data_IF_351040435698
#
_entry.id   IF_351040435698
#
_cell.length_a   1.000
_cell.length_b   1.000
_cell.length_c   1.000
_cell.angle_alpha   90.00
_cell.angle_beta   90.00
_cell.angle_gamma   90.00
#
_symmetry.space_group_name_H-M   'P 1'
#
loop_
_entity.id
_entity.type
_entity.pdbx_description
1 polymer ?
#
# COMPACT_ATOMS: atom_id res chain seq x y z
N UNK A 1 38.45 -13.34 -77.88
CA UNK A 1 37.72 -12.32 -78.16
C UNK A 1 36.08 -12.31 -77.33
N UNK A 2 35.53 -10.68 -77.22
CA UNK A 2 34.95 -10.71 -75.90
C UNK A 2 34.11 -9.68 -76.62
N UNK A 3 32.66 -9.65 -76.10
CA UNK A 3 31.73 -8.75 -75.99
C UNK A 3 30.59 -8.90 -77.54
N UNK A 4 28.93 -9.39 -76.80
CA UNK A 4 27.73 -7.92 -77.00
C UNK A 4 26.67 -9.06 -76.67
N UNK A 5 26.45 -8.43 -75.56
CA UNK A 5 24.75 -8.63 -75.00
C UNK A 5 24.42 -8.09 -73.93
N UNK A 6 24.70 -6.97 -73.51
CA UNK A 6 23.87 -6.05 -72.39
C UNK A 6 23.33 -4.63 -73.03
N UNK A 7 22.38 -4.47 -73.60
CA UNK A 7 21.79 -3.35 -73.62
C UNK A 7 20.31 -2.99 -73.61
N UNK A 8 19.34 -4.03 -73.69
CA UNK A 8 18.14 -4.42 -74.02
C UNK A 8 17.07 -4.38 -72.66
N UNK A 9 18.11 -5.05 -71.59
CA UNK A 9 17.38 -5.45 -70.41
C UNK A 9 16.86 -4.02 -69.44
N UNK A 10 17.60 -2.73 -69.47
CA UNK A 10 18.08 -1.74 -68.65
C UNK A 10 16.58 -0.74 -68.72
N UNK A 11 16.36 -0.11 -70.34
CA UNK A 11 15.10 0.24 -70.54
C UNK A 11 13.55 0.11 -69.86
N UNK A 12 13.38 -1.16 -69.69
CA UNK A 12 12.09 -1.64 -69.87
C UNK A 12 11.84 -1.56 -68.32
N UNK A 13 12.64 -1.62 -67.33
CA UNK A 13 12.82 -1.71 -65.74
C UNK A 13 12.47 -0.23 -65.10
N UNK A 14 13.09 0.48 -65.98
CA UNK A 14 13.17 2.51 -65.36
C UNK A 14 11.63 2.64 -65.82
N UNK A 15 10.85 2.68 -66.70
CA UNK A 15 9.58 3.00 -67.37
C UNK A 15 8.72 1.98 -66.63
N UNK A 16 8.40 1.25 -65.90
CA UNK A 16 7.53 0.45 -65.21
C UNK A 16 7.37 1.31 -63.40
N UNK A 17 8.91 1.53 -63.26
CA UNK A 17 8.96 2.04 -62.02
C UNK A 17 8.63 3.95 -61.78
N UNK A 18 8.71 4.08 -63.05
CA UNK A 18 8.36 5.93 -63.11
C UNK A 18 6.14 5.63 -62.93
N UNK A 19 6.43 4.77 -64.03
CA UNK A 19 4.67 4.47 -63.88
C UNK A 19 3.77 4.33 -62.31
N UNK A 20 4.27 3.62 -61.48
CA UNK A 20 3.85 3.02 -60.52
C UNK A 20 3.86 4.04 -59.33
N UNK A 21 4.95 5.49 -59.25
CA UNK A 21 5.50 5.84 -58.59
C UNK A 21 4.15 7.15 -58.63
N UNK A 22 3.89 7.30 -60.38
CA UNK A 22 2.77 8.44 -60.50
C UNK A 22 1.35 8.12 -60.08
N UNK A 23 1.70 5.94 -59.87
CA UNK A 23 -0.18 6.23 -59.88
C UNK A 23 -0.29 6.08 -58.10
N UNK A 24 0.84 6.00 -57.01
CA UNK A 24 0.60 6.21 -55.82
C UNK A 24 0.76 7.93 -55.33
N UNK A 25 1.22 8.83 -55.92
CA UNK A 25 1.33 9.72 -55.61
C UNK A 25 -0.56 10.69 -55.65
N UNK A 26 -1.09 10.06 -57.09
CA UNK A 26 -2.28 10.36 -57.42
C UNK A 26 -3.50 10.25 -56.40
N UNK A 27 -3.81 8.21 -56.11
CA UNK A 27 -4.53 7.98 -55.13
C UNK A 27 -4.34 8.65 -54.00
N UNK A 28 -2.96 9.01 -53.25
CA UNK A 28 -2.78 9.62 -52.09
C UNK A 28 -3.38 11.36 -51.56
N UNK A 29 -3.53 11.84 -52.99
CA UNK A 29 -3.77 13.28 -53.19
C UNK A 29 -5.44 13.13 -53.06
N UNK A 30 -5.94 12.75 -53.90
CA UNK A 30 -7.76 12.33 -53.54
C UNK A 30 -7.83 12.00 -52.34
N UNK A 31 -7.24 11.03 -51.50
CA UNK A 31 -8.09 10.56 -50.42
C UNK A 31 -7.41 11.76 -49.30
N UNK A 32 -6.98 12.76 -49.24
CA UNK A 32 -5.99 13.67 -48.41
C UNK A 32 -7.07 14.72 -48.75
N UNK A 33 -8.13 14.88 -50.18
CA UNK A 33 -9.03 15.97 -50.37
C UNK A 33 -10.25 15.90 -50.08
N UNK A 34 -10.74 13.88 -49.51
CA UNK A 34 -11.53 13.36 -49.15
C UNK A 34 -11.71 13.85 -47.46
N UNK A 35 -10.55 13.16 -46.89
CA UNK A 35 -10.56 13.43 -45.48
C UNK A 35 -10.53 15.26 -45.20
N UNK A 36 -10.87 16.10 -45.94
CA UNK A 36 -10.61 17.30 -45.60
C UNK A 36 -12.43 17.53 -45.14
N UNK A 37 -12.40 17.49 -46.76
CA UNK A 37 -14.10 17.95 -46.76
C UNK A 37 -15.04 16.98 -45.90
N UNK A 38 -14.95 15.98 -45.18
CA UNK A 38 -15.60 15.59 -44.18
C UNK A 38 -15.58 16.23 -42.82
N UNK A 39 -14.31 16.26 -42.47
CA UNK A 39 -13.83 17.24 -41.10
C UNK A 39 -14.56 18.63 -40.83
N UNK A 40 -14.45 19.49 -42.23
CA UNK A 40 -15.11 20.52 -42.41
C UNK A 40 -16.62 20.53 -42.22
N UNK A 41 -17.34 19.51 -42.43
CA UNK A 41 -18.98 19.40 -42.63
C UNK A 41 -18.90 18.68 -41.20
N UNK A 42 -18.31 17.86 -40.50
CA UNK A 42 -18.83 17.36 -38.97
C UNK A 42 -18.40 18.40 -38.26
N UNK A 43 -17.34 19.68 -38.08
CA UNK A 43 -17.15 20.84 -37.68
C UNK A 43 -18.41 21.59 -37.69
N UNK A 44 -19.02 21.95 -38.64
CA UNK A 44 -20.05 22.50 -39.29
C UNK A 44 -21.26 21.91 -37.94
N UNK A 45 -21.66 20.88 -37.86
CA UNK A 45 -22.48 20.16 -37.20
C UNK A 45 -22.31 20.31 -35.76
N UNK A 46 -21.45 20.22 -34.99
CA UNK A 46 -21.15 20.52 -34.02
C UNK A 46 -21.32 21.90 -33.28
N UNK A 47 -20.69 22.69 -34.06
CA UNK A 47 -20.96 24.29 -33.78
C UNK A 47 -22.46 24.42 -33.75
N UNK A 48 -23.49 23.58 -34.81
CA UNK A 48 -24.86 24.63 -34.33
C UNK A 48 -25.38 23.64 -33.48
N UNK A 49 -25.02 22.58 -32.83
CA UNK A 49 -25.17 21.51 -31.64
C UNK A 49 -25.50 22.44 -30.45
N UNK A 50 -24.25 22.97 -29.64
CA UNK A 50 -23.65 23.85 -28.83
C UNK A 50 -24.48 24.72 -28.53
N UNK A 51 -24.87 25.48 -29.29
CA UNK A 51 -25.30 27.01 -29.43
C UNK A 51 -26.39 26.54 -28.50
N UNK A 52 -27.51 25.57 -28.45
CA UNK A 52 -28.63 25.36 -27.92
C UNK A 52 -28.83 24.47 -26.97
N UNK A 53 -27.71 23.98 -26.33
CA UNK A 53 -27.34 23.31 -24.75
C UNK A 53 -27.20 23.71 -23.74
N UNK A 54 -27.07 24.97 -23.86
CA UNK A 54 -26.30 26.04 -22.80
C UNK A 54 -26.65 27.67 -22.80
N UNK A 55 -27.73 27.80 -22.87
CA UNK A 55 -28.79 28.98 -22.55
C UNK A 55 -29.22 28.46 -21.40
N UNK A 56 -28.32 29.36 -20.38
CA UNK A 56 -28.44 29.57 -18.51
C UNK A 56 -29.23 30.27 -18.17
N UNK A 57 -30.56 30.24 -19.02
CA UNK A 57 -31.60 31.46 -18.76
C UNK A 57 -32.00 31.40 -17.49
N UNK A 58 -32.22 32.76 -16.92
CA UNK A 58 -32.05 33.25 -15.80
C UNK A 58 -33.03 32.84 -14.62
N UNK A 59 -31.92 31.68 -13.87
CA UNK A 59 -32.34 30.95 -12.91
C UNK A 59 -32.65 31.70 -11.74
N UNK A 60 -33.77 31.60 -11.16
CA UNK A 60 -34.27 31.95 -10.01
C UNK A 60 -33.46 31.40 -8.97
N UNK A 61 -32.92 32.57 -7.92
CA UNK A 61 -32.09 31.88 -6.84
C UNK A 61 -32.43 30.98 -5.99
N UNK A 62 -33.91 30.43 -5.85
CA UNK A 62 -33.72 29.32 -4.84
C UNK A 62 -33.90 28.24 -5.86
N UNK A 63 -33.99 28.05 -7.40
CA UNK A 63 -33.38 26.66 -8.30
C UNK A 63 -32.34 26.55 -8.42
N UNK A 64 -31.55 27.70 -7.72
CA UNK A 64 -29.79 27.54 -7.98
C UNK A 64 -29.04 27.05 -6.82
N UNK A 65 -30.11 27.21 -5.93
CA UNK A 65 -29.95 26.45 -4.44
C UNK A 65 -29.89 25.34 -4.94
N UNK A 66 -30.53 25.04 -5.00
CA UNK A 66 -31.63 23.57 -5.04
C UNK A 66 -30.91 22.41 -6.03
N UNK A 67 -30.62 23.30 -6.74
CA UNK A 67 -29.14 22.68 -8.04
C UNK A 67 -27.63 22.39 -7.54
N UNK A 68 -27.50 23.17 -6.60
CA UNK A 68 -26.27 22.87 -5.99
C UNK A 68 -26.42 21.80 -4.72
N UNK A 69 -27.53 21.87 -4.29
CA UNK A 69 -27.79 20.89 -2.94
C UNK A 69 -27.72 19.46 -3.74
N UNK A 70 -27.98 19.46 -4.99
CA UNK A 70 -28.72 18.05 -5.47
C UNK A 70 -26.78 17.83 -5.77
N UNK A 71 -26.23 18.55 -6.63
CA UNK A 71 -24.42 18.13 -6.72
C UNK A 71 -23.78 18.19 -6.05
N UNK A 72 -24.44 18.55 -4.65
CA UNK A 72 -23.20 18.06 -3.73
C UNK A 72 -23.69 16.63 -2.66
N UNK A 73 -24.79 16.35 -2.90
CA UNK A 73 -25.62 14.97 -2.77
C UNK A 73 -24.50 14.30 -3.78
N UNK A 74 -24.91 13.95 -5.01
CA UNK A 74 -24.48 13.25 -6.38
C UNK A 74 -23.10 13.31 -6.16
N UNK A 75 -22.10 14.78 -5.59
CA UNK A 75 -20.82 14.65 -5.34
C UNK A 75 -20.49 13.69 -4.13
N UNK A 76 -20.84 13.87 -3.13
CA UNK A 76 -20.77 12.94 -1.91
C UNK A 76 -20.97 11.43 -1.73
N UNK A 77 -21.99 10.84 -2.74
CA UNK A 77 -22.62 9.71 -3.00
C UNK A 77 -21.31 9.41 -3.55
N UNK A 78 -20.85 9.85 -4.76
CA UNK A 78 -19.97 9.33 -5.66
C UNK A 78 -18.42 9.31 -5.15
N UNK A 79 -18.34 10.30 -4.03
CA UNK A 79 -16.98 9.76 -3.61
C UNK A 79 -17.22 8.69 -2.25
N UNK A 80 -17.98 8.42 -1.58
CA UNK A 80 -18.66 7.43 -0.67
C UNK A 80 -18.53 5.95 -1.75
N UNK A 81 -18.46 6.00 -3.39
CA UNK A 81 -18.47 5.05 -4.04
C UNK A 81 -16.84 4.55 -4.36
N UNK A 82 -16.27 6.13 -4.61
CA UNK A 82 -15.22 5.73 -4.67
C UNK A 82 -14.22 5.39 -3.69
N UNK A 83 -14.38 5.68 -2.71
CA UNK A 83 -13.75 5.32 -1.44
C UNK A 83 -13.74 3.85 -1.32
N UNK A 84 -14.41 3.12 -1.32
CA UNK A 84 -15.28 1.89 -1.48
C UNK A 84 -14.45 0.98 -2.75
N UNK A 85 -14.47 1.70 -3.95
CA UNK A 85 -14.14 0.73 -4.74
C UNK A 85 -12.26 1.03 -4.51
N UNK A 86 -11.56 2.20 -3.99
CA UNK A 86 -10.07 1.98 -3.60
C UNK A 86 -9.81 1.00 -2.69
N UNK A 87 -10.72 0.67 -2.14
CA UNK A 87 -11.07 -0.86 -0.67
C UNK A 87 -10.54 -1.89 -2.00
N UNK A 88 -11.22 -2.11 -2.94
CA UNK A 88 -11.62 -3.20 -4.27
C UNK A 88 -10.13 -3.05 -5.15
N UNK A 89 -9.54 -2.62 -5.01
CA UNK A 89 -8.19 -1.45 -5.94
C UNK A 89 -7.20 -1.79 -5.23
N UNK A 90 -7.41 -2.48 -4.13
CA UNK A 90 -5.50 -2.97 -3.28
C UNK A 90 -5.22 -4.81 -4.09
N UNK A 91 -4.68 -4.58 -5.03
CA UNK A 91 -4.70 -5.98 -5.44
C UNK A 91 -4.09 -7.02 -4.61
N UNK A 92 -5.41 -7.81 -4.08
CA UNK A 92 -4.49 -9.03 -3.03
C UNK A 92 -4.31 -9.71 -4.16
N UNK A 93 -3.39 -10.11 -4.40
CA UNK A 93 -3.03 -11.64 -4.15
C UNK A 93 -2.93 -12.51 -5.32
N UNK A 94 -2.46 -11.85 -6.71
CA UNK A 94 -2.47 -12.64 -7.86
C UNK A 94 -1.51 -12.69 -9.04
N UNK A 95 -0.41 -11.87 -9.04
CA UNK A 95 0.90 -11.69 -9.68
C UNK A 95 1.75 -11.90 -9.08
N UNK A 96 1.82 -13.01 -8.09
CA UNK A 96 2.98 -13.36 -7.34
C UNK A 96 3.49 -14.67 -7.98
N UNK A 97 3.36 -15.27 -9.06
CA UNK A 97 3.65 -16.47 -9.17
C UNK A 97 4.82 -16.41 -10.67
N UNK A 98 4.87 -15.16 -11.35
CA UNK A 98 6.20 -15.00 -12.15
C UNK A 98 7.05 -14.03 -12.09
N UNK A 99 7.51 -13.96 -10.69
CA UNK A 99 8.51 -13.36 -10.18
C UNK A 99 9.85 -14.43 -9.42
N UNK A 100 11.60 -14.44 -9.78
CA UNK A 100 11.83 -15.08 -9.00
C UNK A 100 12.00 -14.97 -7.89
N UNK A 101 11.99 -15.72 -7.10
CA UNK A 101 11.79 -14.74 -5.08
C UNK A 101 13.26 -14.24 -5.11
N UNK A 102 12.86 -12.94 -5.25
CA UNK A 102 13.64 -12.10 -4.80
C UNK A 102 14.21 -11.99 -3.56
N UNK A 103 15.23 -12.28 -3.27
CA UNK A 103 15.65 -12.46 -2.20
C UNK A 103 15.93 -11.08 -0.91
N UNK A 104 15.16 -10.65 -0.59
CA UNK A 104 15.49 -9.46 -0.20
C UNK A 104 16.67 -9.25 0.76
N UNK A 105 17.60 -8.81 0.79
CA UNK A 105 18.83 -9.23 1.07
C UNK A 105 18.14 -7.78 3.00
N UNK A 106 18.22 -8.96 3.76
CA UNK A 106 17.98 -8.14 5.26
C UNK A 106 18.84 -7.17 5.58
N UNK A 107 18.54 -6.36 6.12
CA UNK A 107 18.70 -5.08 7.04
C UNK A 107 19.43 -5.76 7.89
N UNK A 108 20.77 -4.44 8.23
CA UNK A 108 21.33 -4.92 9.66
C UNK A 108 20.48 -5.45 10.99
N UNK A 109 19.36 -4.10 11.08
CA UNK A 109 18.26 -4.39 11.89
C UNK A 109 17.31 -5.85 11.84
N UNK A 110 17.24 -5.93 10.86
CA UNK A 110 16.37 -7.57 10.84
C UNK A 110 17.36 -8.62 10.98
N UNK A 111 18.48 -8.51 10.57
CA UNK A 111 19.27 -9.66 11.22
C UNK A 111 19.45 -9.91 12.55
N UNK A 112 20.15 -8.77 13.52
CA UNK A 112 20.36 -8.37 15.22
C UNK A 112 18.57 -9.16 15.13
N UNK A 113 17.83 -8.39 14.90
CA UNK A 113 15.87 -9.01 15.83
C UNK A 113 16.12 -10.41 15.74
N UNK A 114 16.64 -11.30 14.60
CA UNK A 114 16.50 -12.41 13.71
C UNK A 114 17.64 -13.25 14.91
N UNK A 115 18.66 -13.08 14.84
CA UNK A 115 19.77 -13.20 15.88
C UNK A 115 19.14 -13.10 16.78
N UNK A 116 18.59 -12.11 18.36
CA UNK A 116 18.68 -12.30 19.06
C UNK A 116 16.94 -12.68 19.82
N UNK A 117 16.32 -13.23 18.63
CA UNK A 117 15.08 -13.76 19.29
C UNK A 117 15.19 -15.38 18.91
N UNK A 118 16.01 -16.42 18.30
CA UNK A 118 16.59 -17.41 17.89
C UNK A 118 16.44 -18.73 18.64
N UNK A 119 15.95 -19.52 18.87
CA UNK A 119 15.50 -20.38 19.33
C UNK A 119 14.30 -20.18 20.72
N UNK A 120 13.68 -19.19 20.44
CA UNK A 120 12.56 -18.33 21.32
C UNK A 120 11.32 -18.75 20.73
N UNK A 121 10.30 -18.68 21.14
CA UNK A 121 8.82 -18.95 20.02
C UNK A 121 8.52 -17.86 19.34
N UNK A 122 8.80 -16.51 19.79
CA UNK A 122 9.05 -15.16 18.61
C UNK A 122 9.60 -15.38 17.96
N UNK A 123 10.25 -16.36 17.71
CA UNK A 123 11.21 -16.30 15.86
C UNK A 123 10.22 -16.70 15.38
N UNK A 124 9.19 -17.77 15.08
CA UNK A 124 8.22 -17.97 14.50
C UNK A 124 7.38 -16.91 13.98
N UNK A 125 7.29 -15.58 14.71
CA UNK A 125 6.10 -14.19 14.29
C UNK A 125 7.61 -13.63 13.35
N UNK A 126 8.73 -13.63 13.39
CA UNK A 126 9.37 -13.15 12.77
C UNK A 126 9.21 -12.32 11.00
N UNK A 127 8.56 -13.39 10.58
CA UNK A 127 8.37 -13.26 8.99
C UNK A 127 7.01 -12.20 9.07
N UNK A 128 6.63 -11.50 10.11
CA UNK A 128 5.38 -11.00 9.99
C UNK A 128 5.95 -9.43 10.60
N UNK A 129 6.66 -9.62 12.15
CA UNK A 129 7.13 -8.37 12.57
C UNK A 129 8.04 -8.00 11.59
N UNK A 130 9.31 -8.19 10.91
CA UNK A 130 10.25 -7.89 10.23
C UNK A 130 9.14 -7.22 8.74
N UNK A 131 7.84 -6.94 8.79
CA UNK A 131 7.50 -5.94 7.88
C UNK A 131 6.69 -5.04 8.11
N UNK A 132 7.16 -4.67 9.68
CA UNK A 132 6.07 -3.76 10.30
C UNK A 132 7.85 -2.38 9.81
N UNK A 133 6.96 -1.21 10.35
CA UNK A 133 7.58 -0.07 10.71
C UNK A 133 9.01 -0.30 11.49
N UNK A 134 10.55 -0.21 11.31
CA UNK A 134 11.13 -0.21 12.34
C UNK A 134 11.07 0.09 13.74
N UNK A 135 10.63 1.09 14.17
CA UNK A 135 10.24 0.91 15.29
C UNK A 135 9.56 0.40 15.96
N UNK A 136 8.27 0.31 15.97
CA UNK A 136 7.37 -1.02 15.48
C UNK A 136 7.96 -2.10 15.95
N UNK A 137 8.91 -2.51 15.02
CA UNK A 137 9.31 -4.25 15.12
C UNK A 137 10.03 -4.10 16.86
N UNK A 138 10.93 -3.40 16.97
CA UNK A 138 11.89 -2.78 18.07
C UNK A 138 11.20 -2.91 19.30
N UNK A 139 10.05 -2.31 19.33
CA UNK A 139 9.00 -2.15 20.53
C UNK A 139 8.33 -3.53 20.85
N UNK A 140 7.79 -4.18 19.40
CA UNK A 140 7.07 -5.65 19.51
C UNK A 140 8.62 -6.90 20.11
N UNK A 141 9.54 -6.48 19.38
CA UNK A 141 10.65 -7.47 20.26
C UNK A 141 10.84 -7.06 21.71
N UNK A 142 11.40 -5.96 22.27
CA UNK A 142 11.45 -5.48 23.53
C UNK A 142 10.80 -5.25 24.76
N UNK A 143 9.18 -5.21 24.15
CA UNK A 143 8.29 -5.67 25.13
C UNK A 143 7.96 -7.06 25.01
N UNK A 144 8.28 -7.99 24.01
CA UNK A 144 7.92 -9.19 24.41
C UNK A 144 8.99 -9.88 25.23
N UNK A 145 10.19 -9.31 25.26
CA UNK A 145 11.66 -9.69 25.89
C UNK A 145 10.84 -9.48 27.13
N UNK A 146 10.14 -8.15 27.64
CA UNK A 146 9.90 -8.14 28.68
C UNK A 146 8.74 -9.15 29.48
N UNK A 147 7.88 -8.97 28.74
CA UNK A 147 6.88 -9.70 29.33
C UNK A 147 6.44 -10.96 29.53
N UNK A 148 7.17 -11.83 28.08
CA UNK A 148 7.27 -13.18 28.54
C UNK A 148 8.64 -13.75 28.05
N UNK A 149 9.67 -13.24 28.04
CA UNK A 149 11.03 -13.22 27.94
C UNK A 149 11.34 -14.60 26.17
N UNK A 150 10.27 -13.32 25.23
CA UNK A 150 10.05 -13.72 23.91
C UNK A 150 9.34 -15.27 24.11
N UNK A 151 8.30 -15.19 24.53
CA UNK A 151 7.55 -16.15 24.57
C UNK A 151 7.96 -17.71 25.57
N UNK A 152 8.89 -17.44 26.57
CA UNK A 152 9.10 -18.81 27.35
C UNK A 152 8.13 -18.70 28.29
N UNK A 153 7.64 -17.44 28.49
CA UNK A 153 6.13 -17.20 30.12
C UNK A 153 5.17 -16.83 29.44
N UNK A 154 4.21 -17.85 28.43
CA UNK A 154 3.27 -17.47 27.61
C UNK A 154 2.01 -18.20 28.06
N UNK A 155 0.87 -17.06 27.76
CA UNK A 155 -0.42 -17.72 28.00
C UNK A 155 -0.51 -18.79 27.20
N UNK A 156 -1.51 -19.56 27.72
CA UNK A 156 -2.06 -21.38 27.28
C UNK A 156 -3.73 -20.66 27.58
N UNK A 157 -3.81 -22.06 26.44
CA UNK A 157 -5.03 -22.15 26.40
C UNK A 157 -5.74 -23.92 25.77
N UNK A 158 -6.15 -24.78 27.07
CA UNK A 158 -6.20 -25.97 26.62
C UNK A 158 -4.91 -26.71 26.46
N UNK A 159 -4.13 -26.26 27.17
CA UNK A 159 -2.27 -26.60 27.01
C UNK A 159 -2.11 -26.02 25.66
N UNK A 160 -2.27 -25.13 25.11
CA UNK A 160 -2.17 -24.83 23.55
C UNK A 160 -1.47 -23.42 24.21
N UNK A 161 -0.37 -22.65 22.96
CA UNK A 161 0.25 -21.47 23.00
C UNK A 161 -0.82 -20.60 22.07
N UNK A 162 -0.66 -19.40 22.78
CA UNK A 162 -2.20 -18.49 22.76
C UNK A 162 -1.28 -17.39 21.47
N UNK A 163 0.11 -17.56 21.32
CA UNK A 163 1.05 -16.49 20.74
C UNK A 163 0.86 -15.05 21.29
N UNK A 164 0.28 -15.04 22.43
CA UNK A 164 0.54 -13.43 23.12
C UNK A 164 1.89 -13.74 23.92
N UNK A 165 2.84 -12.72 23.24
CA UNK A 165 4.10 -12.53 24.06
C UNK A 165 4.28 -11.43 24.85
N UNK A 166 3.09 -10.49 24.30
CA UNK A 166 3.47 -8.72 25.29
C UNK A 166 2.44 -8.47 26.21
N UNK A 167 1.50 -9.55 26.56
CA UNK A 167 0.76 -9.24 28.00
C UNK A 167 -0.16 -8.38 27.44
N UNK A 168 -0.57 -8.75 25.96
CA UNK A 168 -2.03 -7.96 25.43
C UNK A 168 -3.19 -8.89 25.93
N UNK A 169 -4.37 -7.08 26.08
CA UNK A 169 -5.65 -7.64 27.00
C UNK A 169 -6.50 -6.67 25.96
N UNK A 170 -7.47 -7.58 24.67
CA UNK A 170 -8.37 -7.48 24.54
C UNK A 170 -9.35 -8.65 24.83
N UNK A 171 -11.04 -7.70 25.13
CA UNK A 171 -12.05 -8.81 25.05
C UNK A 171 -12.53 -9.47 23.92
N UNK A 172 -11.78 -11.07 24.15
CA UNK A 172 -12.15 -11.88 23.19
C UNK A 172 -13.04 -12.71 23.28
N UNK A 173 -13.82 -13.57 22.79
CA UNK A 173 -13.96 -14.84 22.98
C UNK A 173 -13.04 -16.26 23.39
N UNK A 174 -11.23 -15.82 22.63
CA UNK A 174 -11.24 -16.94 23.47
C UNK A 174 -9.87 -16.00 24.58
N UNK A 175 -10.13 -16.76 25.55
CA UNK A 175 -8.78 -16.20 26.90
C UNK A 175 -7.67 -17.44 26.84
N UNK A 176 -6.64 -16.51 26.93
CA UNK A 176 -5.79 -17.58 27.44
C UNK A 176 -5.48 -17.11 29.61
N UNK A 177 -4.65 -18.30 29.85
CA UNK A 177 -4.02 -18.14 31.19
C UNK A 177 -4.17 -16.57 31.77
N UNK A 178 -4.56 -16.17 32.96
CA UNK A 178 -4.26 -14.82 33.68
C UNK A 178 -5.19 -14.23 32.68
N UNK A 179 -5.84 -14.02 31.84
CA UNK A 179 -6.92 -13.30 31.70
C UNK A 179 -6.08 -12.40 29.74
N UNK A 180 -5.39 -12.96 29.29
CA UNK A 180 -4.61 -12.19 28.24
C UNK A 180 -5.29 -13.00 26.84
N UNK A 181 -5.23 -12.23 25.72
CA UNK A 181 -5.90 -12.70 24.12
C UNK A 181 -5.44 -13.96 23.80
N UNK A 182 -6.13 -14.68 23.75
CA UNK A 182 -5.56 -15.80 22.80
C UNK A 182 -5.66 -15.35 21.28
N UNK A 183 -4.75 -15.77 20.59
CA UNK A 183 -4.40 -15.69 18.72
C UNK A 183 -4.65 -17.00 18.62
N UNK A 184 -5.21 -17.01 17.21
CA UNK A 184 -5.67 -18.06 16.76
C UNK A 184 -4.25 -18.22 15.74
N UNK A 185 -2.85 -17.27 15.58
CA UNK A 185 -2.39 -17.13 14.57
C UNK A 185 -1.15 -16.32 15.48
N UNK A 186 -0.17 -16.65 14.85
CA UNK A 186 1.12 -15.72 14.76
C UNK A 186 1.16 -14.49 13.95
N UNK A 187 0.53 -14.58 13.50
CA UNK A 187 0.31 -13.83 12.37
C UNK A 187 -0.71 -12.57 12.55
N UNK A 188 -2.42 -13.00 12.83
CA UNK A 188 -3.16 -12.16 13.55
C UNK A 188 -2.25 -11.69 15.05
N UNK A 189 -1.54 -12.49 16.26
CA UNK A 189 -0.78 -11.89 17.07
C UNK A 189 -0.02 -10.99 16.82
N UNK A 190 0.65 -10.90 15.71
CA UNK A 190 1.59 -9.14 15.52
C UNK A 190 0.51 -8.37 14.84
N UNK A 191 0.43 -8.83 13.88
CA UNK A 191 -0.81 -7.42 12.88
C UNK A 191 -1.64 -6.71 14.08
N UNK A 192 -2.44 -7.30 14.88
CA UNK A 192 -3.15 -6.91 16.15
C UNK A 192 -2.23 -5.88 17.40
N UNK A 193 -1.45 -6.40 17.83
CA UNK A 193 -0.11 -5.90 18.56
C UNK A 193 0.41 -5.04 17.84
N UNK A 194 1.22 -5.08 17.04
CA UNK A 194 1.51 -4.28 15.71
C UNK A 194 1.16 -2.89 15.71
N UNK A 195 -0.38 -2.74 15.20
CA UNK A 195 -1.71 -2.13 15.37
C UNK A 195 -1.60 -0.81 16.24
N UNK A 196 -1.40 -1.46 17.64
CA UNK A 196 -1.81 -0.66 18.78
C UNK A 196 -0.44 0.38 19.05
N UNK A 197 0.59 -0.89 18.73
CA UNK A 197 2.14 -0.03 19.10
C UNK A 197 2.27 0.84 17.80
N UNK A 198 1.62 0.97 16.17
CA UNK A 198 1.78 1.67 15.46
C UNK A 198 0.68 3.10 15.50
N UNK A 199 -0.25 2.64 16.59
CA UNK A 199 -1.04 4.01 17.01
C UNK A 199 -0.29 4.92 18.15
N UNK A 200 -0.06 4.04 18.97
CA UNK A 200 0.95 4.75 20.18
C UNK A 200 2.09 5.49 19.55
N UNK A 201 2.90 4.51 18.40
CA UNK A 201 4.10 5.64 17.47
C UNK A 201 3.65 6.62 17.03
N UNK A 202 3.14 6.11 15.93
CA UNK A 202 2.65 6.96 14.79
C UNK A 202 1.85 8.21 15.00
N UNK A 203 0.72 7.78 15.56
CA UNK A 203 -0.32 9.27 16.16
C UNK A 203 -0.54 9.66 17.53
N UNK A 204 0.06 9.28 18.37
CA UNK A 204 0.31 9.78 19.91
C UNK A 204 1.44 10.13 20.10
N UNK A 205 2.94 9.97 19.26
CA UNK A 205 3.87 10.61 19.33
C UNK A 205 4.76 9.74 20.94
N UNK A 206 4.13 8.82 21.40
CA UNK A 206 4.86 8.09 21.50
C UNK A 206 5.91 6.74 21.35
N UNK A 207 7.11 7.31 21.43
CA UNK A 207 8.12 6.78 20.89
C UNK A 207 9.75 6.36 21.41
N UNK A 208 9.32 6.88 22.58
CA UNK A 208 10.50 6.15 23.70
C UNK A 208 9.74 4.90 24.65
N UNK A 209 11.21 4.17 25.37
CA UNK A 209 10.48 3.18 25.81
C UNK A 209 10.03 3.72 27.08
N UNK A 210 10.51 5.11 27.47
CA UNK A 210 10.43 5.52 28.93
C UNK A 210 8.27 6.66 28.65
N UNK A 211 7.88 6.60 27.40
CA UNK A 211 6.50 7.26 27.31
C UNK A 211 5.62 6.02 26.79
N UNK A 212 6.27 4.95 26.16
CA UNK A 212 5.42 3.12 25.87
C UNK A 212 5.40 3.00 27.25
N UNK A 213 5.35 3.23 28.67
CA UNK A 213 5.31 2.77 29.86
C UNK A 213 3.78 2.70 29.83
N UNK A 214 2.56 3.19 28.70
CA UNK A 214 1.61 3.41 28.83
C UNK A 214 0.81 2.06 28.10
N UNK A 215 1.99 1.41 27.99
CA UNK A 215 1.47 -0.23 27.16
C UNK A 215 1.60 -0.98 28.62
N UNK A 216 1.95 -0.89 29.90
CA UNK A 216 2.37 -1.57 31.10
C UNK A 216 1.23 -0.85 32.14
N UNK A 217 0.45 0.33 32.11
CA UNK A 217 -0.58 0.86 33.01
C UNK A 217 -1.16 1.98 32.07
N UNK A 218 -1.40 1.77 31.02
CA UNK A 218 -2.18 2.59 30.40
C UNK A 218 -1.54 4.19 31.03
N UNK A 219 -2.91 5.41 30.10
CA UNK A 219 -2.23 6.69 30.10
C UNK A 219 -2.37 7.61 31.47
N UNK A 220 -2.48 6.90 32.34
CA UNK A 220 -2.76 7.78 33.99
C UNK A 220 -1.38 7.26 34.57
N UNK A 221 0.07 6.61 33.72
CA UNK A 221 1.28 6.58 33.86
C UNK A 221 1.98 7.39 33.71
N UNK A 222 1.95 8.49 32.79
CA UNK A 222 2.83 9.18 31.64
C UNK A 222 3.06 10.31 32.89
N UNK A 223 2.18 11.49 33.52
CA UNK A 223 2.53 12.23 34.39
C UNK A 223 2.97 11.96 35.45
N UNK A 224 2.94 10.70 35.72
CA UNK A 224 3.18 10.19 37.34
C UNK A 224 4.41 9.94 37.96
N UNK A 225 4.67 10.30 38.83
CA UNK A 225 6.06 9.99 39.47
C UNK A 225 6.10 7.88 39.32
N UNK A 226 7.17 7.82 38.88
CA UNK A 226 7.07 6.27 38.11
C UNK A 226 7.41 5.31 39.58
N UNK A 227 6.71 4.68 39.61
CA UNK A 227 6.86 3.42 40.69
C UNK A 227 8.03 2.47 40.25
N UNK A 228 8.86 2.30 41.76
CA UNK A 228 10.19 1.11 41.16
C UNK A 228 9.60 -0.20 40.01
N UNK A 229 8.37 -0.21 40.05
CA UNK A 229 8.34 -0.91 39.08
C UNK A 229 7.84 -0.92 37.56
N UNK A 230 7.56 0.35 37.47
CA UNK A 230 7.69 1.08 36.05
C UNK A 230 8.73 1.47 35.79
N UNK A 231 9.69 2.22 36.60
CA UNK A 231 11.29 2.05 36.40
C UNK A 231 12.16 0.94 35.62
N UNK A 232 11.54 -0.10 36.39
CA UNK A 232 12.64 -1.41 36.25
C UNK A 232 11.74 -1.47 34.93
N UNK A 233 10.71 -1.42 34.42
CA UNK A 233 10.06 -2.25 33.14
C UNK A 233 10.07 -0.84 31.48
N UNK A 234 10.69 -0.24 32.06
CA UNK A 234 11.07 1.55 31.31
C UNK A 234 12.51 0.88 30.84
N UNK A 235 13.61 0.55 31.87
CA UNK A 235 15.13 0.15 32.33
C UNK A 235 14.84 -1.32 31.07
N UNK A 236 14.31 -2.02 31.25
CA UNK A 236 13.94 -3.34 30.60
C UNK A 236 13.85 -3.24 29.67
N UNK A 237 12.88 -2.55 28.67
CA UNK A 237 12.32 -2.25 27.65
C UNK A 237 13.56 -1.38 26.82
N UNK A 238 13.99 -0.44 27.35
CA UNK A 238 14.50 0.57 27.00
C UNK A 238 16.32 -0.45 26.44
N UNK A 239 16.86 -0.78 27.64
CA UNK A 239 17.83 -1.65 27.33
C UNK A 239 17.56 -2.97 25.86
N UNK A 240 16.72 -3.35 25.45
CA UNK A 240 16.30 -4.53 24.32
C UNK A 240 16.30 -2.97 23.21
N UNK A 241 15.69 -2.29 23.35
CA UNK A 241 14.95 -1.11 22.23
C UNK A 241 16.41 -0.51 21.84
N UNK A 242 17.23 0.06 22.90
CA UNK A 242 18.49 0.86 22.69
C UNK A 242 19.54 -0.08 21.72
N UNK A 243 19.43 -1.62 22.13
CA UNK A 243 20.09 -1.85 21.42
C UNK A 243 20.16 -2.42 20.20
N UNK A 244 19.02 -2.92 19.70
CA UNK A 244 18.09 -2.72 18.09
C UNK A 244 18.43 -1.24 17.42
N UNK A 245 17.90 -0.70 18.01
CA UNK A 245 18.25 0.98 17.62
C UNK A 245 19.57 1.56 16.71
N UNK A 246 20.78 1.11 17.91
CA UNK A 246 21.94 0.68 16.70
C UNK A 246 22.07 0.86 15.32
N UNK A 247 21.43 -0.24 15.34
CA UNK A 247 21.47 -1.14 13.36
C UNK A 247 20.51 0.28 12.81
N UNK A 248 19.64 1.32 13.01
CA UNK A 248 18.66 1.78 12.60
C UNK A 248 20.08 2.75 11.55
#
# INVERSE_FOLDING_TARGET
MRKKATTKKSKALVKAKKAKTAIMIKTTKVAKKIKAVSRVKMIKRIRKTTKSLFTLGNLNSIHARILVLILLIIFMATFVLASQLKSLSDPAESDAYNQPPQIKKQSPLEKEITEMTEGYPIAKMMPYILKKDPKTAMFLVAIAKKESAWGKRKPVLDGQDCFNYWGFRLKAEKMGSGGHTCFDSPKEAVETVAQRIDQLVEEEDIDTPSDMIVWKCGYGCQDQPKSLSEKKWINDVDFYYSAMNEYL
#
